data_IF_936059654081
#
_entry.id   IF_936059654081
#
_cell.length_a   1.000
_cell.length_b   1.000
_cell.length_c   1.000
_cell.angle_alpha   90.00
_cell.angle_beta   90.00
_cell.angle_gamma   90.00
#
_symmetry.space_group_name_H-M   'P 1'
#
loop_
_entity.id
_entity.type
_entity.pdbx_description
1 polymer ?
#
# COMPACT_ATOMS: atom_id res chain seq x y z
N UNK A 1 5.60 -67.93 -73.76
CA UNK A 1 6.96 -67.91 -74.01
C UNK A 1 6.86 -67.08 -73.02
N UNK A 2 8.13 -67.34 -72.61
CA UNK A 2 9.58 -66.76 -71.54
C UNK A 2 9.11 -67.01 -70.32
N UNK A 3 10.18 -66.76 -69.02
CA UNK A 3 11.12 -67.63 -68.99
C UNK A 3 11.21 -68.00 -67.37
N UNK A 4 12.21 -68.93 -67.07
CA UNK A 4 12.82 -69.24 -65.63
C UNK A 4 13.81 -68.14 -65.05
N UNK A 5 13.86 -67.62 -63.54
CA UNK A 5 15.48 -66.91 -63.51
C UNK A 5 14.96 -67.27 -61.82
N UNK A 6 15.29 -67.78 -60.93
CA UNK A 6 16.54 -68.45 -59.92
C UNK A 6 17.45 -67.35 -59.29
N UNK A 7 17.30 -67.50 -58.38
CA UNK A 7 18.64 -67.71 -57.42
C UNK A 7 19.04 -66.03 -56.71
N UNK A 8 19.38 -65.72 -55.16
CA UNK A 8 19.89 -65.55 -54.41
C UNK A 8 19.98 -65.51 -53.02
N UNK A 9 20.27 -66.13 -51.68
CA UNK A 9 20.18 -65.40 -50.57
C UNK A 9 21.29 -65.01 -50.22
N UNK A 10 21.06 -63.86 -49.59
CA UNK A 10 22.77 -62.86 -48.79
C UNK A 10 22.46 -63.18 -47.15
N UNK A 11 23.47 -62.93 -46.67
CA UNK A 11 24.07 -63.59 -45.31
C UNK A 11 23.48 -62.97 -43.98
N UNK A 12 24.11 -63.66 -43.19
CA UNK A 12 23.32 -63.24 -41.45
C UNK A 12 24.13 -61.69 -41.36
N UNK A 13 23.83 -60.89 -40.55
CA UNK A 13 24.23 -59.88 -40.25
C UNK A 13 24.72 -59.83 -38.81
N UNK A 14 25.86 -59.70 -38.39
CA UNK A 14 26.49 -59.43 -37.05
C UNK A 14 26.36 -59.25 -35.62
N UNK A 15 25.80 -59.75 -34.54
CA UNK A 15 25.40 -59.01 -33.41
C UNK A 15 26.25 -58.10 -33.12
N UNK A 16 25.32 -57.31 -32.72
CA UNK A 16 25.88 -55.53 -32.26
C UNK A 16 25.99 -56.28 -30.76
N UNK A 17 27.12 -55.99 -30.12
CA UNK A 17 27.19 -55.94 -28.53
C UNK A 17 26.58 -54.76 -28.20
N UNK A 18 26.05 -54.87 -26.77
CA UNK A 18 25.91 -53.95 -26.00
C UNK A 18 26.57 -53.22 -25.53
N UNK A 19 26.18 -52.06 -25.46
CA UNK A 19 27.36 -50.98 -24.56
C UNK A 19 26.99 -50.98 -23.47
N UNK A 20 27.61 -50.88 -22.21
CA UNK A 20 27.25 -50.87 -20.90
C UNK A 20 27.39 -49.27 -20.50
N UNK A 21 26.49 -48.28 -20.40
CA UNK A 21 26.53 -46.57 -20.16
C UNK A 21 25.71 -45.50 -19.94
N UNK A 22 24.52 -46.34 -19.81
CA UNK A 22 23.76 -45.48 -19.01
C UNK A 22 23.15 -46.07 -17.60
N UNK A 23 23.58 -45.41 -16.66
CA UNK A 23 23.21 -45.15 -15.45
C UNK A 23 21.61 -44.64 -15.54
N UNK A 24 20.29 -45.43 -15.48
CA UNK A 24 19.28 -44.82 -15.22
C UNK A 24 19.50 -43.56 -13.71
N UNK A 25 19.59 -42.51 -14.50
CA UNK A 25 19.15 -41.43 -12.98
C UNK A 25 17.86 -41.61 -13.06
N UNK A 26 17.47 -42.21 -11.74
CA UNK A 26 16.61 -42.22 -11.46
C UNK A 26 15.72 -41.03 -11.21
N UNK A 27 14.37 -40.63 -11.77
CA UNK A 27 13.79 -39.18 -11.69
C UNK A 27 13.95 -38.62 -10.46
N UNK A 28 14.28 -37.54 -10.09
CA UNK A 28 14.57 -37.24 -8.39
C UNK A 28 13.10 -36.64 -8.00
N UNK A 29 12.36 -37.13 -7.07
CA UNK A 29 11.57 -36.93 -6.34
C UNK A 29 10.64 -35.99 -6.01
N UNK A 30 9.79 -35.36 -7.20
CA UNK A 30 9.44 -33.79 -6.54
C UNK A 30 8.88 -33.70 -5.35
N UNK A 31 8.93 -32.75 -4.29
CA UNK A 31 8.32 -33.10 -3.02
C UNK A 31 7.14 -33.08 -3.14
N UNK A 32 6.08 -34.02 -2.46
CA UNK A 32 4.99 -33.97 -2.66
C UNK A 32 3.97 -33.06 -1.41
N UNK A 33 5.02 -32.79 -0.21
CA UNK A 33 4.18 -32.34 0.56
C UNK A 33 4.28 -30.76 0.15
N UNK A 34 3.17 -29.60 0.71
CA UNK A 34 2.85 -28.66 0.28
C UNK A 34 3.80 -27.65 1.48
N UNK A 35 4.61 -26.96 0.54
CA UNK A 35 5.35 -25.65 1.58
C UNK A 35 4.86 -25.50 2.57
N UNK A 36 5.74 -25.32 3.67
CA UNK A 36 5.09 -25.02 4.90
C UNK A 36 5.25 -23.34 4.82
N UNK A 37 3.87 -22.64 5.69
CA UNK A 37 3.08 -21.29 4.70
C UNK A 37 4.07 -20.09 4.86
N UNK A 38 4.64 -19.87 5.59
CA UNK A 38 6.00 -19.19 5.90
C UNK A 38 6.84 -19.35 4.11
N UNK A 39 7.39 -20.91 3.86
CA UNK A 39 7.56 -20.66 2.66
C UNK A 39 7.03 -20.76 1.62
N UNK A 40 5.86 -21.07 1.71
CA UNK A 40 4.64 -20.95 0.40
C UNK A 40 4.39 -19.33 -0.04
N UNK A 41 4.54 -18.74 1.11
CA UNK A 41 4.28 -16.95 0.92
C UNK A 41 5.54 -16.44 0.83
N UNK A 42 7.04 -16.96 0.94
CA UNK A 42 7.93 -16.28 0.37
C UNK A 42 8.53 -16.46 -1.33
N UNK A 43 7.44 -17.49 -1.75
CA UNK A 43 7.77 -17.89 -2.57
C UNK A 43 6.64 -17.48 -3.70
N UNK A 44 5.36 -17.51 -3.19
CA UNK A 44 4.40 -16.38 -3.68
C UNK A 44 4.75 -14.83 -3.84
N UNK A 45 5.69 -14.46 -2.77
CA UNK A 45 5.20 -12.75 -2.80
C UNK A 45 6.53 -12.55 -3.49
N UNK A 46 8.25 -13.06 -3.90
CA UNK A 46 9.19 -13.57 -4.95
C UNK A 46 8.47 -13.22 -6.15
N UNK A 47 7.27 -14.46 -6.28
CA UNK A 47 7.27 -14.33 -8.07
C UNK A 47 6.28 -13.51 -8.44
N UNK A 48 5.43 -13.01 -7.05
CA UNK A 48 4.71 -11.85 -7.83
C UNK A 48 5.37 -9.93 -7.77
N UNK A 49 6.27 -10.68 -7.70
CA UNK A 49 7.04 -9.24 -7.52
C UNK A 49 8.11 -8.88 -8.68
N UNK A 50 8.16 -7.61 -8.72
CA UNK A 50 8.85 -6.86 -10.40
C UNK A 50 10.11 -7.61 -10.28
N UNK A 51 10.72 -8.15 -9.28
CA UNK A 51 12.54 -8.78 -8.96
C UNK A 51 12.26 -10.07 -8.20
N UNK A 52 11.64 -11.34 -8.81
CA UNK A 52 11.99 -12.13 -7.93
C UNK A 52 13.13 -12.72 -7.30
N UNK A 53 14.60 -12.59 -8.25
CA UNK A 53 15.63 -13.04 -7.96
C UNK A 53 16.15 -11.99 -6.93
N UNK A 54 15.79 -11.18 -6.66
CA UNK A 54 16.38 -10.28 -5.66
C UNK A 54 15.66 -10.48 -4.33
N UNK A 55 14.81 -10.82 -4.40
CA UNK A 55 13.95 -11.16 -3.15
C UNK A 55 14.20 -12.24 -3.03
N UNK A 56 14.38 -13.39 -3.34
CA UNK A 56 15.05 -14.36 -2.63
C UNK A 56 16.46 -14.88 -2.28
N UNK A 57 17.26 -13.91 -3.10
CA UNK A 57 18.86 -13.29 -2.78
C UNK A 57 18.74 -13.04 -1.80
N UNK A 58 18.10 -11.76 -1.38
CA UNK A 58 18.50 -10.96 -0.12
C UNK A 58 17.81 -11.46 1.33
N UNK A 59 16.79 -12.84 0.79
CA UNK A 59 15.84 -13.27 2.05
C UNK A 59 17.00 -14.54 2.50
N UNK A 60 18.52 -15.02 1.42
CA UNK A 60 19.31 -15.86 2.02
C UNK A 60 20.01 -15.45 3.09
N UNK A 61 19.91 -14.28 3.67
CA UNK A 61 20.70 -13.22 4.94
C UNK A 61 19.78 -13.24 5.71
N UNK A 62 20.06 -14.04 6.99
CA UNK A 62 19.17 -13.85 7.95
C UNK A 62 19.19 -12.33 8.46
N UNK A 63 17.76 -12.10 9.04
CA UNK A 63 17.43 -10.77 9.05
C UNK A 63 17.43 -9.63 7.51
N UNK A 64 17.72 -9.79 6.87
CA UNK A 64 17.98 -8.73 5.53
C UNK A 64 15.89 -8.44 5.38
N UNK A 65 16.03 -7.46 4.70
CA UNK A 65 15.11 -6.70 3.75
C UNK A 65 14.90 -6.94 2.02
N UNK A 66 14.35 -8.07 1.48
CA UNK A 66 13.86 -8.00 0.08
C UNK A 66 13.49 -6.50 -0.45
N UNK A 67 13.57 -6.00 -1.76
CA UNK A 67 13.15 -5.24 -2.63
C UNK A 67 11.87 -5.47 -3.06
N UNK A 68 11.11 -5.47 -2.70
CA UNK A 68 9.42 -5.86 -2.92
C UNK A 68 9.09 -4.60 -3.42
N UNK A 69 8.44 -4.96 -4.90
CA UNK A 69 7.80 -4.54 -5.84
C UNK A 69 6.67 -4.63 -6.29
N UNK A 70 5.44 -4.37 -6.88
CA UNK A 70 4.81 -4.93 -7.87
C UNK A 70 5.28 -5.22 -8.98
N UNK A 71 5.46 -6.32 -9.52
CA UNK A 71 5.39 -6.39 -11.34
C UNK A 71 3.87 -5.88 -12.25
N UNK A 72 4.46 -5.57 -13.44
CA UNK A 72 3.55 -4.98 -14.18
C UNK A 72 2.26 -5.80 -14.07
N UNK A 73 2.23 -7.08 -14.06
CA UNK A 73 0.86 -8.19 -14.02
C UNK A 73 0.55 -8.76 -12.83
N UNK A 74 1.41 -7.98 -11.90
CA UNK A 74 1.07 -7.89 -10.24
C UNK A 74 -0.81 -8.14 -10.22
N UNK A 75 -1.40 -9.37 -9.27
CA UNK A 75 -2.66 -9.59 -8.84
C UNK A 75 -3.13 -8.47 -7.67
N UNK A 76 -1.99 -7.47 -6.76
CA UNK A 76 -2.02 -6.79 -5.78
C UNK A 76 -1.33 -5.64 -5.82
N UNK A 77 -1.75 -4.86 -5.13
CA UNK A 77 -1.11 -3.31 -5.16
C UNK A 77 -0.99 -3.20 -3.48
N UNK A 78 0.28 -1.94 -2.87
CA UNK A 78 0.41 -1.88 -1.39
C UNK A 78 -0.62 -0.67 -0.97
N UNK A 79 -1.51 -0.61 0.05
CA UNK A 79 -1.74 1.14 0.68
C UNK A 79 -0.69 1.04 2.19
N UNK A 80 -0.58 2.11 1.86
CA UNK A 80 0.52 2.55 3.11
C UNK A 80 -0.13 3.59 4.08
N UNK A 81 -0.26 3.17 5.15
CA UNK A 81 -0.64 4.39 5.82
C UNK A 81 0.17 4.38 7.24
N UNK A 82 -0.27 5.49 8.49
CA UNK A 82 0.87 5.68 9.38
C UNK A 82 0.10 4.25 10.49
N UNK A 83 1.12 4.19 11.37
CA UNK A 83 1.40 3.26 12.00
C UNK A 83 -0.43 3.22 12.69
N UNK A 84 -1.02 4.47 13.49
CA UNK A 84 -2.29 4.46 14.31
C UNK A 84 -3.21 3.99 13.16
N UNK A 85 -2.92 4.74 12.08
CA UNK A 85 -4.44 4.54 11.68
C UNK A 85 -4.32 2.92 11.18
N UNK A 86 -2.78 2.75 10.74
CA UNK A 86 -3.34 1.47 9.89
C UNK A 86 -3.52 0.26 10.64
N UNK A 87 -3.06 0.26 12.53
CA UNK A 87 -3.50 -0.46 13.42
C UNK A 87 -5.17 -0.06 13.92
N UNK A 88 -5.52 1.13 14.07
CA UNK A 88 -6.97 1.32 14.36
C UNK A 88 -7.75 0.08 13.03
N UNK A 89 -7.46 0.65 11.97
CA UNK A 89 -8.28 -0.39 10.90
C UNK A 89 -8.19 -1.81 10.92
N UNK A 90 -7.04 -2.48 11.53
CA UNK A 90 -6.98 -3.81 11.37
C UNK A 90 -7.77 -3.67 12.85
N UNK A 91 -8.18 -2.93 13.81
CA UNK A 91 -8.90 -3.22 15.00
C UNK A 91 -10.35 -3.51 14.62
N UNK A 92 -11.02 -2.49 13.74
CA UNK A 92 -11.83 -2.67 12.99
C UNK A 92 -12.33 -3.75 12.08
N UNK A 93 -11.50 -4.36 11.41
CA UNK A 93 -11.01 -5.40 10.17
C UNK A 93 -10.94 -6.91 11.53
N UNK A 94 -10.78 -7.02 12.39
CA UNK A 94 -11.05 -7.59 13.50
C UNK A 94 -12.40 -8.00 14.28
N UNK A 95 -13.00 -6.88 14.43
CA UNK A 95 -14.35 -6.42 15.09
C UNK A 95 -14.82 -6.93 14.27
N UNK A 96 -14.99 -6.85 12.94
CA UNK A 96 -15.80 -7.18 11.52
C UNK A 96 -15.67 -8.91 11.46
N UNK A 97 -14.91 -9.62 11.67
CA UNK A 97 -14.07 -10.82 11.87
C UNK A 97 -13.75 -10.83 10.33
N UNK A 98 -13.40 -10.32 9.95
CA UNK A 98 -12.81 -10.20 8.36
C UNK A 98 -11.29 -10.48 8.36
N UNK A 99 -10.70 -11.26 7.98
CA UNK A 99 -9.38 -11.89 7.81
C UNK A 99 -8.44 -11.22 6.68
N UNK A 100 -8.03 -10.29 7.02
CA UNK A 100 -6.91 -9.79 6.59
C UNK A 100 -6.05 -10.00 6.07
N UNK A 101 -5.73 -10.08 4.74
CA UNK A 101 -4.57 -10.24 3.66
C UNK A 101 -3.13 -9.76 4.24
N UNK A 102 -2.00 -10.18 3.22
CA UNK A 102 -0.45 -9.92 4.20
C UNK A 102 -0.55 -8.32 4.43
N UNK A 103 0.00 -7.92 5.52
CA UNK A 103 0.26 -6.68 6.35
C UNK A 103 1.89 -6.49 7.18
N UNK A 104 2.03 -5.69 6.45
CA UNK A 104 3.90 -5.35 7.00
C UNK A 104 3.60 -4.23 7.48
N UNK A 105 4.35 -4.52 9.10
CA UNK A 105 4.34 -3.42 10.11
C UNK A 105 6.15 -2.80 9.81
N UNK A 106 5.97 -1.09 9.86
CA UNK A 106 7.47 -0.95 9.76
C UNK A 106 7.30 0.18 11.06
N UNK A 107 8.53 0.81 10.96
CA UNK A 107 8.69 1.73 11.84
C UNK A 107 7.51 2.78 11.72
N UNK A 108 7.21 3.09 10.49
CA UNK A 108 6.54 4.36 10.42
C UNK A 108 5.29 4.40 9.74
N UNK A 109 4.60 2.93 9.20
CA UNK A 109 3.93 2.97 8.17
C UNK A 109 3.58 1.56 8.19
N UNK A 110 2.13 1.32 8.52
CA UNK A 110 1.41 -0.44 8.40
C UNK A 110 0.97 -0.18 6.77
N UNK A 111 1.44 -0.98 5.98
CA UNK A 111 1.31 -2.08 4.60
C UNK A 111 0.27 -2.91 4.84
N UNK A 112 -0.84 -2.57 3.68
CA UNK A 112 -1.52 -3.95 3.48
C UNK A 112 -1.73 -4.24 1.36
N UNK A 113 -1.23 -5.24 1.59
CA UNK A 113 -1.70 -5.70 0.02
C UNK A 113 -3.45 -6.06 -0.02
N UNK A 114 -3.16 -5.72 -1.05
CA UNK A 114 -4.58 -4.99 -1.68
C UNK A 114 -4.90 -5.87 -3.12
N UNK A 115 -6.47 -6.06 -3.44
CA UNK A 115 -6.18 -6.34 -4.79
C UNK A 115 -5.93 -5.45 -5.66
N UNK A 116 -5.68 -5.61 -7.19
CA UNK A 116 -5.35 -4.70 -8.18
C UNK A 116 -6.13 -3.54 -7.90
N UNK A 117 -5.82 -2.52 -7.92
CA UNK A 117 -6.78 -1.37 -8.36
C UNK A 117 -6.98 -0.62 -8.96
N UNK A 118 -8.65 -0.22 -9.72
CA UNK A 118 -8.67 0.13 -10.55
C UNK A 118 -8.89 1.87 -10.45
N UNK A 119 -9.12 2.00 -11.45
CA UNK A 119 -9.11 4.09 -12.03
C UNK A 119 -10.10 4.63 -10.42
N UNK A 120 -10.91 3.42 -10.37
CA UNK A 120 -12.40 4.00 -8.99
C UNK A 120 -11.87 4.18 -7.52
N UNK A 121 -10.76 4.07 -7.67
CA UNK A 121 -10.38 3.77 -5.73
C UNK A 121 -9.86 4.95 -5.81
N UNK A 122 -9.21 6.02 -6.52
CA UNK A 122 -9.19 7.40 -5.91
C UNK A 122 -10.45 7.94 -5.28
N UNK A 123 -11.68 7.21 -5.46
CA UNK A 123 -12.53 8.29 -5.03
C UNK A 123 -13.36 7.31 -3.83
N UNK A 124 -13.10 5.94 -3.59
CA UNK A 124 -12.74 5.43 -2.27
C UNK A 124 -11.89 5.89 -1.26
N UNK A 125 -10.65 6.30 -1.34
CA UNK A 125 -9.61 6.46 -0.87
C UNK A 125 -9.76 7.81 -1.08
N UNK A 126 -9.98 8.41 -1.30
CA UNK A 126 -10.24 10.31 -0.93
C UNK A 126 -11.44 10.59 -0.83
N UNK A 127 -11.96 9.74 0.26
CA UNK A 127 -13.31 9.65 0.98
C UNK A 127 -13.49 11.01 2.21
N UNK A 128 -14.62 11.32 2.12
CA UNK A 128 -15.02 12.48 2.94
C UNK A 128 -15.48 11.75 4.50
N UNK A 129 -15.22 12.27 5.27
CA UNK A 129 -15.83 12.00 6.47
C UNK A 129 -16.47 12.81 7.30
N UNK A 130 -18.37 12.59 7.42
CA UNK A 130 -18.57 13.40 8.14
C UNK A 130 -18.53 13.22 9.44
N UNK A 131 -17.61 14.42 10.30
CA UNK A 131 -17.85 14.48 11.25
C UNK A 131 -18.25 15.23 12.04
N UNK A 132 -18.59 15.44 13.54
CA UNK A 132 -18.94 16.75 13.98
C UNK A 132 -18.58 18.01 13.75
N UNK A 133 -16.98 18.19 13.79
CA UNK A 133 -16.46 19.33 13.19
C UNK A 133 -16.19 19.34 11.79
N UNK A 134 -17.14 18.98 11.22
CA UNK A 134 -16.89 19.05 9.27
C UNK A 134 -16.90 18.00 8.34
N UNK A 135 -16.31 18.40 7.04
CA UNK A 135 -16.10 17.48 6.36
C UNK A 135 -15.01 17.02 6.48
N UNK A 136 -14.30 15.91 7.03
CA UNK A 136 -12.13 15.75 6.43
C UNK A 136 -12.26 14.67 5.69
N UNK A 137 -11.00 15.23 4.81
CA UNK A 137 -10.15 14.39 3.49
C UNK A 137 -9.44 13.52 4.15
N UNK A 138 -10.10 12.54 4.69
CA UNK A 138 -8.73 11.21 5.31
C UNK A 138 -7.96 10.77 4.78
N UNK A 139 -8.11 10.44 2.99
CA UNK A 139 -7.55 9.85 2.34
C UNK A 139 -6.08 10.46 2.10
N UNK A 140 -6.18 11.69 2.40
CA UNK A 140 -4.74 12.39 1.83
C UNK A 140 -3.33 11.63 2.58
N UNK A 141 -3.64 10.88 3.67
CA UNK A 141 -3.06 10.30 4.64
C UNK A 141 -2.03 9.14 4.21
N UNK A 142 -3.06 8.81 2.99
CA UNK A 142 -2.61 7.09 2.39
C UNK A 142 -1.50 7.78 1.23
N UNK A 143 -0.42 6.31 1.03
CA UNK A 143 0.22 6.41 -0.32
C UNK A 143 -0.06 4.88 -0.61
N UNK A 144 -0.49 4.94 -1.74
CA UNK A 144 -0.47 3.66 -2.61
C UNK A 144 0.35 3.76 -3.67
N UNK A 145 1.19 2.30 -3.60
CA UNK A 145 2.06 1.98 -4.52
C UNK A 145 1.51 0.68 -5.49
N UNK A 146 1.32 1.36 -6.79
CA UNK A 146 0.43 0.69 -8.26
C UNK A 146 1.69 0.13 -9.05
N UNK A 147 2.89 0.81 -9.14
CA UNK A 147 3.25 -0.09 -10.24
C UNK A 147 4.58 -0.24 -9.77
N UNK A 148 5.51 -0.81 -10.47
CA UNK A 148 6.95 -0.36 -10.46
C UNK A 148 7.71 0.79 -11.24
N UNK A 149 6.94 1.70 -12.02
CA UNK A 149 7.30 3.17 -12.04
C UNK A 149 6.93 4.12 -11.19
N UNK A 150 5.91 3.79 -10.05
CA UNK A 150 5.92 4.96 -8.78
C UNK A 150 7.29 4.91 -8.48
N UNK A 151 8.65 4.46 -7.59
CA UNK A 151 9.47 4.62 -7.97
C UNK A 151 9.72 3.78 -6.39
N UNK A 152 8.70 3.26 -5.77
CA UNK A 152 8.51 2.89 -4.37
C UNK A 152 8.86 1.66 -4.00
N UNK A 153 10.16 1.19 -3.70
CA UNK A 153 10.48 0.30 -3.51
C UNK A 153 9.75 -0.13 -2.09
N UNK A 154 9.21 -1.68 -1.31
CA UNK A 154 9.09 -1.77 -0.32
C UNK A 154 10.20 -2.41 0.45
N UNK A 155 10.51 -2.42 1.80
CA UNK A 155 11.72 -3.34 2.05
C UNK A 155 10.92 -4.73 3.39
N UNK A 156 11.18 -5.76 2.72
CA UNK A 156 9.88 -6.87 3.46
C UNK A 156 10.89 -7.72 4.26
N UNK A 157 10.98 -8.37 5.34
CA UNK A 157 11.59 -9.29 6.03
C UNK A 157 10.94 -10.64 5.25
N UNK A 158 12.06 -11.68 5.40
CA UNK A 158 10.74 -12.56 4.91
C UNK A 158 9.63 -13.16 5.70
N UNK A 159 8.33 -13.83 5.03
CA UNK A 159 7.72 -13.90 5.44
C UNK A 159 7.58 -15.15 6.92
N UNK A 160 7.25 -14.86 8.02
CA UNK A 160 7.57 -15.65 9.34
C UNK A 160 9.08 -15.10 9.59
N UNK A 161 9.81 -13.97 9.34
CA UNK A 161 11.02 -13.40 10.20
C UNK A 161 10.62 -11.90 10.58
N UNK A 162 11.32 -11.43 11.20
CA UNK A 162 11.55 -10.13 11.76
C UNK A 162 12.72 -9.44 11.61
N UNK A 163 13.04 -8.06 11.18
CA UNK A 163 14.19 -7.83 10.40
C UNK A 163 14.11 -6.21 10.10
N UNK A 164 14.60 -5.34 11.24
CA UNK A 164 14.89 -4.10 10.95
C UNK A 164 13.85 -3.47 11.74
N UNK A 165 12.73 -3.42 12.64
CA UNK A 165 12.35 -2.81 12.67
C UNK A 165 10.62 -3.22 11.92
N UNK A 166 11.09 -3.79 11.13
CA UNK A 166 9.73 -4.76 10.28
C UNK A 166 9.78 -6.03 10.10
N UNK A 167 8.27 -5.92 10.48
CA UNK A 167 7.35 -7.65 11.07
C UNK A 167 6.13 -7.68 10.07
N UNK A 168 5.89 -8.58 9.85
CA UNK A 168 4.86 -9.05 9.49
C UNK A 168 3.49 -9.19 10.32
N UNK A 169 2.50 -8.35 10.44
CA UNK A 169 1.01 -8.48 11.45
C UNK A 169 0.54 -9.62 10.80
N UNK A 170 0.27 -9.80 9.53
CA UNK A 170 -0.06 -11.11 8.90
C UNK A 170 0.58 -11.22 7.49
N UNK A 171 1.41 -12.51 7.71
CA UNK A 171 2.44 -12.92 6.96
C UNK A 171 1.54 -13.73 5.72
N UNK A 172 2.54 -13.25 4.73
CA UNK A 172 1.42 -14.20 3.62
C UNK A 172 1.96 -15.42 3.44
N UNK A 173 0.88 -16.23 3.49
CA UNK A 173 0.79 -17.48 3.61
C UNK A 173 0.92 -18.41 2.38
N UNK A 174 1.15 -18.02 0.90
CA UNK A 174 0.97 -18.34 -0.59
C UNK A 174 -0.10 -18.68 -0.91
N UNK A 175 -1.54 -17.94 -0.07
CA UNK A 175 -2.59 -18.69 -1.10
C UNK A 175 -3.23 -17.38 -2.32
N UNK A 176 -2.41 -16.10 -1.92
CA UNK A 176 -2.97 -15.18 -2.48
C UNK A 176 -4.03 -14.14 -2.01
N UNK A 177 -4.46 -15.04 -0.73
CA UNK A 177 -5.23 -14.34 -0.29
C UNK A 177 -5.16 -12.42 0.25
N UNK A 178 -5.90 -11.59 0.01
CA UNK A 178 -5.70 -10.09 0.09
C UNK A 178 -6.78 -9.68 0.86
N UNK A 179 -6.42 -8.17 1.21
CA UNK A 179 -7.76 -7.54 1.82
C UNK A 179 -8.29 -7.09 0.92
N UNK A 180 -9.31 -7.33 1.47
CA UNK A 180 -10.34 -7.10 0.36
C UNK A 180 -10.34 -5.29 0.54
N UNK A 181 -10.28 -4.15 -0.53
CA UNK A 181 -9.81 -2.75 -0.15
C UNK A 181 -10.96 -2.06 0.11
N UNK A 182 -12.10 -2.70 0.05
CA UNK A 182 -13.70 -1.77 0.01
C UNK A 182 -13.67 -2.06 1.62
N UNK A 183 -13.77 -2.86 2.21
CA UNK A 183 -13.09 -3.62 3.42
C UNK A 183 -12.14 -2.61 4.00
N UNK A 184 -10.89 -2.67 3.66
CA UNK A 184 -9.55 -1.93 4.51
C UNK A 184 -10.28 -0.54 3.95
N UNK A 185 -10.83 0.35 2.88
CA UNK A 185 -11.13 1.70 2.66
C UNK A 185 -12.56 1.86 4.05
N UNK A 186 -13.42 1.47 4.31
CA UNK A 186 -14.42 0.87 5.60
C UNK A 186 -13.58 1.65 6.79
N UNK A 187 -12.59 0.73 6.70
CA UNK A 187 -12.35 0.15 7.88
C UNK A 187 -11.32 1.29 8.81
N UNK A 188 -10.38 1.55 7.65
CA UNK A 188 -9.86 3.43 7.93
C UNK A 188 -10.63 4.05 7.58
N UNK A 189 -11.52 4.17 7.44
CA UNK A 189 -12.40 5.27 7.52
C UNK A 189 -12.92 5.37 9.04
N UNK A 190 -13.25 4.37 9.41
CA UNK A 190 -13.87 4.03 11.02
C UNK A 190 -13.10 4.57 11.78
N UNK A 191 -11.66 3.81 11.98
CA UNK A 191 -10.33 4.59 12.78
C UNK A 191 -10.02 5.15 12.53
N UNK A 192 -10.09 6.34 11.58
CA UNK A 192 -10.07 7.69 11.99
C UNK A 192 -10.87 8.80 12.15
N UNK A 193 -12.40 7.86 12.28
CA UNK A 193 -12.91 8.81 12.59
C UNK A 193 -13.31 8.26 14.57
N UNK A 194 -12.92 7.81 14.87
CA UNK A 194 -12.53 7.17 16.69
C UNK A 194 -11.04 7.78 16.23
N UNK A 195 -9.76 7.80 16.04
CA UNK A 195 -8.63 8.28 16.36
C UNK A 195 -8.68 10.05 16.34
N UNK A 196 -9.58 10.79 15.14
CA UNK A 196 -9.71 12.10 14.60
C UNK A 196 -10.78 12.82 15.00
N UNK A 197 -11.91 12.35 14.87
CA UNK A 197 -12.71 13.18 15.70
C UNK A 197 -13.29 13.72 17.26
N UNK A 198 -11.88 13.08 17.93
CA UNK A 198 -11.67 13.09 19.36
C UNK A 198 -10.81 14.56 19.31
N UNK A 199 -10.53 15.56 18.60
CA UNK A 199 -9.62 16.91 18.74
C UNK A 199 -10.46 17.64 19.21
N UNK A 200 -10.44 17.57 20.44
CA UNK A 200 -11.36 19.25 21.28
C UNK A 200 -11.08 20.20 20.34
N UNK A 201 -12.14 20.88 19.73
CA UNK A 201 -12.39 21.88 19.09
C UNK A 201 -11.40 22.99 19.70
N UNK A 202 -10.86 23.89 19.48
CA UNK A 202 -10.05 25.01 19.78
C UNK A 202 -11.13 25.70 19.96
N UNK A 203 -11.13 25.81 21.39
CA UNK A 203 -12.32 26.91 21.76
C UNK A 203 -12.34 28.26 21.22
N UNK A 204 -13.33 28.60 20.33
CA UNK A 204 -13.74 29.48 19.31
C UNK A 204 -12.74 30.85 20.04
N UNK A 205 -12.44 31.52 19.72
CA UNK A 205 -11.66 32.62 19.76
C UNK A 205 -12.29 33.47 20.24
N UNK A 206 -12.58 33.63 21.96
CA UNK A 206 -13.45 34.37 22.51
C UNK A 206 -13.67 35.95 21.63
N UNK A 207 -15.02 35.87 21.11
CA UNK A 207 -15.34 36.84 20.23
C UNK A 207 -14.10 38.29 21.16
N UNK A 208 -13.89 39.34 20.40
CA UNK A 208 -13.14 39.90 20.85
C UNK A 208 -14.17 41.10 20.74
N UNK A 209 -14.20 41.50 22.25
CA UNK A 209 -15.61 42.47 22.55
C UNK A 209 -15.75 43.88 21.51
N UNK A 210 -17.01 43.32 20.68
CA UNK A 210 -17.25 44.20 20.14
C UNK A 210 -17.03 45.50 19.90
N UNK A 211 -16.50 46.03 19.08
CA UNK A 211 -15.88 47.39 19.61
C UNK A 211 -16.86 48.30 19.88
N UNK A 212 -17.69 48.98 20.50
CA UNK A 212 -18.62 49.80 21.32
C UNK A 212 -19.12 50.50 19.36
N UNK A 213 -20.50 50.03 19.46
CA UNK A 213 -20.84 51.58 17.83
C UNK A 213 -20.49 52.57 18.47
N UNK A 214 -19.88 53.15 17.66
CA UNK A 214 -19.42 54.74 18.23
C UNK A 214 -20.55 55.56 17.80
N UNK A 215 -21.78 55.86 18.94
CA UNK A 215 -23.26 56.83 18.12
C UNK A 215 -22.76 57.93 17.41
N UNK A 216 -23.39 57.86 16.32
CA UNK A 216 -23.60 59.08 15.56
C UNK A 216 -23.46 60.39 16.29
N UNK A 217 -24.01 60.82 16.89
CA UNK A 217 -24.03 61.95 17.43
C UNK A 217 -23.29 63.17 18.26
N UNK A 218 -22.03 62.07 18.01
CA UNK A 218 -20.47 62.88 18.27
C UNK A 218 -19.33 63.08 17.06
N UNK A 219 -20.39 63.27 16.49
CA UNK A 219 -19.09 63.72 15.51
C UNK A 219 -19.40 65.20 14.35
N UNK A 220 -20.09 65.87 15.08
CA UNK A 220 -20.78 67.26 14.43
C UNK A 220 -19.71 68.29 15.04
N UNK A 221 -19.37 68.08 15.89
CA UNK A 221 -17.67 69.25 17.08
C UNK A 221 -16.70 69.66 16.58
N UNK A 222 -15.86 68.67 15.70
CA UNK A 222 -14.34 69.26 15.37
C UNK A 222 -14.37 69.48 14.34
N UNK A 223 -15.60 69.79 13.16
CA UNK A 223 -15.39 70.70 11.74
C UNK A 223 -15.67 71.97 12.49
N UNK A 224 -15.57 72.64 13.29
CA UNK A 224 -16.21 74.49 12.87
C UNK A 224 -14.81 75.26 13.70
N UNK A 225 -13.37 74.96 13.77
CA UNK A 225 -12.30 75.44 13.98
C UNK A 225 -11.48 76.17 12.77
N UNK A 226 -11.66 76.06 11.77
CA UNK A 226 -10.73 76.72 11.26
C UNK A 226 -11.04 77.50 9.87
N UNK A 227 -11.93 78.39 9.99
CA UNK A 227 -12.96 79.44 8.67
C UNK A 227 -12.97 80.91 9.89
N UNK A 228 -11.90 81.51 9.26
CA UNK A 228 -12.36 83.35 9.39
C UNK A 228 -12.76 84.06 11.06
N UNK A 229 -11.76 84.65 11.20
CA UNK A 229 -12.21 85.97 12.40
C UNK A 229 -11.54 86.62 11.17
N UNK A 230 -12.74 88.19 10.66
CA UNK A 230 -12.39 89.27 10.52
C UNK A 230 -12.28 90.66 11.06
N UNK A 231 -11.40 91.36 10.65
CA UNK A 231 -11.21 92.89 10.82
C UNK A 231 -10.68 93.50 12.10
N UNK A 232 -10.05 94.55 12.10
CA UNK A 232 -10.14 95.76 11.81
C UNK A 232 -9.10 96.67 11.59
N UNK A 233 -9.68 97.27 10.50
CA UNK A 233 -9.04 98.61 9.61
C UNK A 233 -8.02 99.68 10.91
N UNK A 234 -7.39 100.59 10.77
CA UNK A 234 -7.31 102.05 10.34
C UNK A 234 -5.58 103.31 10.65
N UNK A 235 -5.92 103.75 9.50
CA UNK A 235 -4.54 104.32 8.88
C UNK A 235 -4.79 105.71 10.07
N UNK A 236 -3.70 106.76 10.19
CA UNK A 236 -3.91 107.49 9.01
C UNK A 236 -2.13 107.74 8.14
#
# INVERSE_FOLDING_TARGET
MTHITALLDPPSAPTRAASPGARDAAPVPLPTAPLPPNAAGKDWLARTSADPGACLTAWRTPHALAPVRPADDSPWHVISTDVRLGDGALQVLAAANAVPGPALLTDTHLHFWVPRLTADWDRLLAGHSDTPDGPWAWGKALTVHLTPSSGTTLLCPAPGADARKARWVHAPDGSGALTYAGSLAAALHDAFRVLFAATPAIPAPRTAKQPRQSDPAARADHFAAFIGRPHRTEAP
#
